data_IF_387826646256
#
_entry.id   IF_387826646256
#
_cell.length_a   1.000
_cell.length_b   1.000
_cell.length_c   1.000
_cell.angle_alpha   90.00
_cell.angle_beta   90.00
_cell.angle_gamma   90.00
#
_symmetry.space_group_name_H-M   'P 1'
#
loop_
_entity.id
_entity.type
_entity.pdbx_description
1 polymer ?
#
# COMPACT_ATOMS: atom_id res chain seq x y z
N UNK A 1 -57.86 -1.71 -0.85
CA UNK A 1 -56.81 -2.01 0.37
C UNK A 1 -55.68 -2.92 -0.86
N UNK A 2 -54.59 -2.12 -0.59
CA UNK A 2 -53.40 -2.71 -1.50
C UNK A 2 -52.35 -3.18 -0.24
N UNK A 3 -52.08 -3.96 0.05
CA UNK A 3 -50.63 -4.27 0.69
C UNK A 3 -49.54 -4.22 0.52
N UNK A 4 -48.74 -3.32 0.56
CA UNK A 4 -47.12 -3.01 0.13
C UNK A 4 -46.56 -4.04 0.51
N UNK A 5 -45.15 -4.58 -0.14
CA UNK A 5 -44.54 -5.59 0.66
C UNK A 5 -43.21 -4.75 1.12
N UNK A 6 -43.30 -5.00 2.57
CA UNK A 6 -42.20 -4.33 3.31
C UNK A 6 -40.89 -4.66 3.09
N UNK A 7 -40.24 -3.76 2.52
CA UNK A 7 -38.63 -4.39 2.74
C UNK A 7 -37.56 -4.53 3.47
N UNK A 8 -37.32 -5.83 3.11
CA UNK A 8 -36.13 -6.29 3.73
C UNK A 8 -35.23 -5.19 4.45
N UNK A 9 -35.07 -5.53 5.59
CA UNK A 9 -33.54 -5.37 5.86
C UNK A 9 -32.83 -5.59 5.67
N UNK A 10 -31.87 -5.27 4.74
CA UNK A 10 -30.57 -6.04 3.90
C UNK A 10 -29.91 -5.24 5.61
N UNK A 11 -29.74 -5.83 6.56
CA UNK A 11 -28.24 -5.53 7.01
C UNK A 11 -27.23 -4.82 6.74
N UNK A 12 -26.90 -3.57 6.34
CA UNK A 12 -25.52 -2.84 6.24
C UNK A 12 -24.35 -3.71 6.64
N UNK A 13 -23.68 -4.58 6.45
CA UNK A 13 -22.76 -5.27 7.32
C UNK A 13 -21.53 -3.71 7.48
N UNK A 14 -21.42 -3.05 8.45
CA UNK A 14 -20.89 -2.44 8.60
C UNK A 14 -18.88 -2.58 8.45
N UNK A 15 -18.87 -2.46 7.55
CA UNK A 15 -17.43 -2.57 7.46
C UNK A 15 -16.26 -1.89 8.43
N UNK A 16 -16.27 -2.67 9.43
CA UNK A 16 -15.21 -1.53 9.81
C UNK A 16 -13.41 -2.36 9.01
N UNK A 17 -13.09 -0.49 8.99
CA UNK A 17 -11.53 -0.10 8.69
C UNK A 17 -10.99 -1.28 9.25
N UNK A 18 -10.30 -2.25 9.10
CA UNK A 18 -9.34 -3.02 9.30
C UNK A 18 -7.92 -2.52 8.24
N UNK A 19 -7.31 -1.33 8.81
CA UNK A 19 -6.00 -1.27 9.16
C UNK A 19 -5.10 -2.90 9.44
N UNK A 20 -5.63 -3.74 8.85
CA UNK A 20 -5.30 -5.28 9.20
C UNK A 20 -3.55 -4.63 8.75
N UNK A 21 -2.54 -5.25 10.01
CA UNK A 21 -1.39 -6.13 9.68
C UNK A 21 -2.13 -7.19 8.89
N UNK A 22 -2.08 -7.54 7.87
CA UNK A 22 -2.67 -8.93 7.76
C UNK A 22 -1.35 -9.71 7.27
N UNK A 23 -1.52 -10.49 8.33
CA UNK A 23 -0.83 -11.90 8.07
C UNK A 23 -1.38 -13.08 7.47
N UNK A 24 -2.13 -12.01 6.52
CA UNK A 24 -2.70 -12.94 5.08
C UNK A 24 -1.03 -13.01 4.14
N UNK A 25 -0.50 -13.83 4.45
CA UNK A 25 0.27 -14.26 3.79
C UNK A 25 -0.10 -14.86 2.42
N UNK A 26 -0.23 -13.65 1.41
CA UNK A 26 -0.50 -13.93 -0.04
C UNK A 26 0.99 -14.32 -0.23
N UNK A 27 1.52 -15.64 -0.21
CA UNK A 27 2.57 -16.29 -1.16
C UNK A 27 2.43 -15.56 -2.65
N UNK A 28 3.15 -14.95 -2.88
CA UNK A 28 3.42 -14.46 -4.31
C UNK A 28 4.86 -15.32 -4.62
N UNK A 29 4.14 -16.42 -5.33
CA UNK A 29 5.31 -17.11 -5.52
C UNK A 29 5.95 -16.33 -6.60
N UNK A 30 7.30 -15.58 -6.45
CA UNK A 30 8.41 -15.42 -7.38
C UNK A 30 8.87 -16.20 -7.53
N UNK A 31 8.62 -17.19 -8.12
CA UNK A 31 9.06 -18.54 -8.62
C UNK A 31 9.79 -17.80 -10.35
N UNK A 32 11.06 -17.43 -9.84
CA UNK A 32 11.72 -17.42 -11.45
C UNK A 32 12.04 -19.43 -12.17
N UNK A 33 10.81 -18.66 -13.29
CA UNK A 33 11.19 -20.31 -14.23
C UNK A 33 9.66 -21.27 -13.68
N UNK A 34 9.13 -21.03 -14.97
CA UNK A 34 8.04 -21.95 -15.58
C UNK A 34 6.49 -21.22 -15.43
N UNK A 35 6.08 -20.23 -16.11
CA UNK A 35 4.24 -20.80 -16.76
C UNK A 35 2.96 -20.31 -15.54
N UNK A 36 3.44 -19.40 -14.25
CA UNK A 36 2.49 -19.02 -13.41
C UNK A 36 3.00 -17.80 -13.07
N UNK A 37 2.45 -16.49 -13.55
CA UNK A 37 1.95 -14.89 -13.19
C UNK A 37 2.66 -14.91 -12.34
N UNK A 38 4.00 -14.75 -12.06
CA UNK A 38 4.94 -13.97 -11.38
C UNK A 38 5.20 -12.68 -11.88
N UNK A 39 5.75 -11.55 -11.25
CA UNK A 39 6.23 -10.45 -11.58
C UNK A 39 7.71 -10.78 -12.13
N UNK A 40 8.19 -10.15 -13.28
CA UNK A 40 9.57 -10.54 -13.79
C UNK A 40 10.42 -9.12 -13.08
N UNK A 41 11.29 -9.49 -12.54
CA UNK A 41 11.80 -8.38 -11.51
C UNK A 41 12.48 -7.49 -12.41
N UNK A 42 13.00 -8.14 -14.07
CA UNK A 42 13.51 -7.21 -15.02
C UNK A 42 12.69 -6.26 -15.54
N UNK A 43 11.30 -6.22 -15.52
CA UNK A 43 10.59 -5.47 -15.86
C UNK A 43 9.19 -4.75 -15.44
N UNK A 44 10.11 -4.42 -13.98
CA UNK A 44 10.20 -3.67 -12.91
C UNK A 44 10.58 -2.23 -13.62
N UNK A 45 9.46 -1.25 -13.29
CA UNK A 45 10.46 0.01 -13.83
C UNK A 45 10.01 0.65 -12.00
N UNK A 46 10.89 1.82 -11.60
CA UNK A 46 11.25 1.93 -10.46
C UNK A 46 10.87 3.48 -10.12
N UNK A 47 9.20 4.03 -10.52
CA UNK A 47 8.99 4.93 -11.11
C UNK A 47 8.93 6.11 -9.84
N UNK A 48 8.52 5.50 -8.81
CA UNK A 48 8.47 5.48 -7.10
C UNK A 48 9.81 6.14 -7.15
N UNK A 49 10.67 5.41 -7.22
CA UNK A 49 12.00 6.20 -6.57
C UNK A 49 12.72 7.40 -7.53
N UNK A 50 12.13 7.60 -9.21
CA UNK A 50 12.47 8.83 -10.07
C UNK A 50 12.27 10.39 -8.99
N UNK A 51 12.34 11.67 -9.44
CA UNK A 51 12.12 12.72 -9.26
C UNK A 51 11.06 12.59 -10.44
N UNK A 52 9.99 13.53 -10.05
CA UNK A 52 8.87 14.07 -11.02
C UNK A 52 9.24 14.10 -12.11
N UNK A 53 8.47 14.13 -13.28
CA UNK A 53 8.57 15.09 -14.61
C UNK A 53 7.60 15.69 -14.69
N UNK A 54 7.97 17.43 -15.18
CA UNK A 54 7.32 18.29 -15.70
C UNK A 54 6.33 18.13 -16.14
N UNK A 55 4.84 18.71 -15.63
CA UNK A 55 3.77 18.20 -16.82
C UNK A 55 2.78 16.47 -15.59
N UNK A 56 3.44 16.33 -15.33
CA UNK A 56 2.58 15.05 -14.06
C UNK A 56 1.67 15.39 -13.43
N UNK A 57 0.68 14.98 -13.17
CA UNK A 57 -0.48 15.09 -12.12
C UNK A 57 -0.10 15.04 -10.88
N UNK A 58 -0.30 16.58 -10.25
CA UNK A 58 -0.18 16.32 -8.82
C UNK A 58 -1.67 16.70 -8.31
N UNK A 59 -2.17 16.37 -6.97
CA UNK A 59 -2.59 16.57 -6.04
C UNK A 59 -1.93 17.88 -4.72
N UNK A 60 -2.73 18.47 -4.84
CA UNK A 60 -2.39 19.34 -3.20
C UNK A 60 -3.49 19.43 -2.04
N UNK A 61 -2.89 18.80 -1.04
CA UNK A 61 -4.07 18.89 0.13
C UNK A 61 -3.92 19.96 1.10
N UNK A 62 -4.84 20.90 0.94
CA UNK A 62 -4.35 21.85 2.05
C UNK A 62 -5.16 21.34 3.50
N UNK A 63 -4.71 21.77 4.63
CA UNK A 63 -4.47 20.79 5.78
C UNK A 63 -4.84 21.51 6.65
N UNK A 64 -5.62 21.49 7.80
CA UNK A 64 -5.48 22.54 9.22
C UNK A 64 -4.06 21.79 10.14
N UNK A 65 -2.81 21.20 8.92
CA UNK A 65 -1.97 20.88 10.09
C UNK A 65 -0.52 21.48 8.94
N UNK A 66 -1.31 21.64 7.93
CA UNK A 66 0.23 21.96 6.67
C UNK A 66 -0.33 21.72 5.37
N UNK A 67 0.62 22.09 4.36
CA UNK A 67 0.07 21.34 3.05
C UNK A 67 0.81 20.33 2.52
N UNK A 68 0.31 18.98 2.18
CA UNK A 68 0.83 18.39 1.62
C UNK A 68 0.57 18.29 -0.16
N UNK A 69 1.41 18.09 -0.98
CA UNK A 69 1.79 17.54 -2.22
C UNK A 69 2.10 16.43 -2.82
N UNK A 70 1.17 15.46 -3.78
CA UNK A 70 1.03 13.74 -3.81
C UNK A 70 1.14 14.49 -5.52
N UNK A 71 2.06 13.61 -5.65
CA UNK A 71 2.18 13.19 -7.20
C UNK A 71 1.36 11.49 -7.62
N UNK A 72 0.44 11.85 -8.67
CA UNK A 72 -0.59 10.72 -9.31
C UNK A 72 0.19 10.03 -10.23
N UNK A 73 -0.37 8.63 -10.14
CA UNK A 73 0.38 7.89 -11.42
C UNK A 73 -0.58 7.65 -12.10
N UNK A 74 -0.84 8.09 -12.52
CA UNK A 74 -2.24 8.40 -13.60
C UNK A 74 -1.98 7.22 -14.75
N UNK A 75 -0.49 7.15 -15.31
CA UNK A 75 -0.38 5.88 -16.12
C UNK A 75 0.03 4.98 -15.46
N UNK A 76 0.26 4.46 -14.22
CA UNK A 76 0.31 3.08 -14.03
C UNK A 76 -0.92 2.49 -13.12
N UNK A 77 -2.03 3.38 -12.63
CA UNK A 77 -3.31 3.14 -12.00
C UNK A 77 -4.25 3.78 -12.46
N UNK A 78 -4.93 4.73 -13.88
CA UNK A 78 -5.84 5.24 -14.43
C UNK A 78 -7.34 4.97 -14.16
N UNK A 79 -7.85 3.69 -13.51
CA UNK A 79 -8.77 4.30 -13.01
C UNK A 79 -9.34 4.38 -11.83
N UNK A 80 -7.71 3.83 -10.31
CA UNK A 80 -7.84 4.95 -9.27
C UNK A 80 -7.63 5.95 -9.00
N UNK A 81 -6.56 6.52 -10.16
CA UNK A 81 -6.54 8.03 -10.13
C UNK A 81 -7.63 8.85 -10.89
N UNK A 82 -8.49 8.34 -11.93
CA UNK A 82 -9.63 8.89 -12.49
C UNK A 82 -10.58 9.06 -10.68
N UNK A 83 -10.94 8.23 -10.39
CA UNK A 83 -12.11 8.19 -9.44
C UNK A 83 -11.39 9.42 -8.64
N UNK A 84 -9.94 9.38 -7.66
CA UNK A 84 -9.96 10.23 -6.78
C UNK A 84 -10.03 11.88 -7.93
N UNK A 85 -9.27 11.70 -8.68
CA UNK A 85 -9.55 13.17 -9.71
C UNK A 85 -10.99 14.12 -9.57
N UNK A 86 -11.77 12.84 -9.70
CA UNK A 86 -13.64 12.88 -10.10
C UNK A 86 -14.25 13.78 -8.96
N UNK A 87 -13.79 12.49 -7.89
CA UNK A 87 -13.90 13.28 -6.61
C UNK A 87 -13.55 14.60 -6.18
N UNK A 88 -12.11 14.60 -6.20
CA UNK A 88 -11.77 16.17 -5.66
C UNK A 88 -12.15 17.16 -7.24
N UNK A 89 -12.78 16.50 -7.78
CA UNK A 89 -13.32 17.91 -8.79
C UNK A 89 -15.02 18.38 -8.25
N UNK A 90 -15.82 17.19 -7.75
CA UNK A 90 -16.47 17.70 -6.97
C UNK A 90 -16.66 18.21 -5.53
N UNK A 91 -15.60 18.43 -5.23
CA UNK A 91 -14.69 18.90 -3.78
C UNK A 91 -15.40 18.02 -2.32
N UNK A 92 -14.94 16.50 -3.01
CA UNK A 92 -15.92 15.32 -2.46
C UNK A 92 -14.75 15.31 -0.84
N UNK A 93 -13.96 16.01 -0.88
CA UNK A 93 -12.87 15.67 0.48
C UNK A 93 -12.34 16.62 1.06
N UNK A 94 -13.40 17.86 0.96
CA UNK A 94 -13.03 19.27 1.37
C UNK A 94 -13.60 19.20 2.92
N UNK A 95 -13.39 19.47 3.82
CA UNK A 95 -13.78 19.47 4.97
C UNK A 95 -13.69 17.97 5.33
N UNK A 96 -13.27 17.53 4.95
CA UNK A 96 -13.32 15.85 5.24
C UNK A 96 -12.24 15.88 7.00
N UNK A 97 -12.28 14.86 7.92
CA UNK A 97 -11.30 14.52 8.62
C UNK A 97 -10.59 13.64 8.66
N UNK A 98 -9.34 13.67 9.02
CA UNK A 98 -8.34 12.43 9.22
C UNK A 98 -9.01 11.30 10.14
N UNK A 99 -9.69 10.25 10.26
CA UNK A 99 -10.88 9.70 10.84
C UNK A 99 -9.88 8.50 11.44
N UNK A 100 -8.79 8.30 10.99
CA UNK A 100 -7.97 6.94 12.05
C UNK A 100 -6.79 7.39 11.16
N UNK A 101 -5.65 7.06 12.32
CA UNK A 101 -4.55 7.42 12.28
C UNK A 101 -3.77 5.86 13.46
N UNK A 102 -2.66 5.80 12.70
CA UNK A 102 -1.89 4.27 12.91
C UNK A 102 -0.24 5.07 13.77
N UNK A 103 -0.01 5.27 14.73
CA UNK A 103 1.08 5.80 15.18
C UNK A 103 2.66 4.54 15.01
N UNK A 104 2.11 3.69 15.22
CA UNK A 104 3.34 2.40 14.76
C UNK A 104 3.78 2.18 13.44
N UNK A 105 2.91 2.08 12.60
CA UNK A 105 2.98 1.91 10.71
C UNK A 105 2.51 3.48 10.33
N UNK A 106 2.46 4.57 11.16
CA UNK A 106 2.58 5.99 10.48
C UNK A 106 1.24 6.14 9.81
N UNK A 107 0.42 5.90 9.76
CA UNK A 107 -0.63 5.83 8.96
C UNK A 107 -1.84 6.62 9.09
N UNK A 108 -2.40 7.71 7.83
CA UNK A 108 -3.35 8.56 7.69
C UNK A 108 -4.05 8.78 7.60
N UNK A 109 -5.57 8.05 7.75
CA UNK A 109 -6.44 8.09 6.92
C UNK A 109 -7.56 8.64 6.50
N UNK A 110 -8.12 8.85 5.79
CA UNK A 110 -8.82 10.08 5.05
C UNK A 110 -10.27 8.95 4.25
N UNK A 111 -10.97 9.94 3.71
CA UNK A 111 -11.71 10.15 2.45
C UNK A 111 -13.21 9.43 2.84
N UNK A 112 -13.70 9.35 3.77
CA UNK A 112 -14.80 8.90 4.75
C UNK A 112 -15.44 10.41 5.01
N UNK A 113 -17.11 10.71 4.23
CA UNK A 113 -17.95 11.79 4.68
C UNK A 113 -17.90 11.62 6.45
N UNK A 114 -17.89 9.90 6.74
CA UNK A 114 -17.93 9.88 8.36
C UNK A 114 -17.19 10.55 9.28
N UNK A 115 -16.40 10.66 10.66
CA UNK A 115 -15.91 10.31 11.44
C UNK A 115 -15.18 9.03 11.66
N UNK A 116 -16.07 8.46 11.31
CA UNK A 116 -16.04 6.48 11.84
C UNK A 116 -15.40 6.13 10.75
N UNK A 117 -15.10 6.22 9.47
CA UNK A 117 -14.62 6.36 8.14
C UNK A 117 -15.13 4.78 7.77
N UNK A 118 -16.56 4.65 7.73
CA UNK A 118 -17.70 3.78 7.82
C UNK A 118 -18.00 3.60 5.90
N UNK A 119 -18.08 4.79 5.96
CA UNK A 119 -18.87 5.16 4.83
C UNK A 119 -17.72 5.51 3.58
N UNK A 120 -18.16 4.93 2.37
CA UNK A 120 -16.73 5.63 1.10
C UNK A 120 -17.56 5.26 -0.16
N UNK A 121 -17.21 6.71 -1.01
CA UNK A 121 -17.72 6.96 -2.44
C UNK A 121 -16.84 6.36 -3.39
N UNK A 122 -17.09 5.95 -4.94
CA UNK A 122 -16.89 6.38 -6.09
C UNK A 122 -17.50 7.25 -7.02
N UNK A 123 -16.80 7.35 -7.88
CA UNK A 123 -17.48 8.49 -8.71
C UNK A 123 -18.29 8.46 -9.95
N UNK A 124 -19.08 7.28 -9.47
CA UNK A 124 -20.17 6.13 -10.26
C UNK A 124 -21.09 5.77 -9.33
N UNK A 125 -20.86 5.58 -7.97
CA UNK A 125 -21.15 5.50 -7.25
C UNK A 125 -21.40 3.48 -7.12
N UNK A 126 -20.69 2.87 -7.81
CA UNK A 126 -20.46 1.61 -8.03
C UNK A 126 -19.32 0.90 -7.45
N UNK A 127 -19.46 -0.29 -6.70
CA UNK A 127 -17.99 -0.96 -6.53
C UNK A 127 -17.05 -1.08 -7.42
N UNK A 128 -15.90 -0.57 -7.25
CA UNK A 128 -14.42 -0.68 -8.34
C UNK A 128 -13.83 -1.34 -7.48
N UNK A 129 -13.50 -2.67 -8.70
CA UNK A 129 -12.08 -3.55 -8.48
C UNK A 129 -10.57 -2.61 -7.84
N UNK A 130 -9.80 -3.25 -7.42
CA UNK A 130 -8.41 -3.10 -7.03
C UNK A 130 -7.84 -3.30 -8.09
N UNK A 131 -7.20 -2.01 -8.52
CA UNK A 131 -5.80 -1.83 -9.64
C UNK A 131 -4.29 -2.34 -9.31
N UNK A 132 -3.67 -2.77 -9.60
CA UNK A 132 -2.26 -2.44 -9.36
C UNK A 132 -1.27 -2.52 -10.65
N UNK A 133 -0.49 -2.26 -9.87
CA UNK A 133 1.06 -1.85 -10.80
C UNK A 133 2.16 -2.66 -10.23
N UNK A 134 2.74 -3.56 -11.11
CA UNK A 134 4.23 -4.09 -10.35
C UNK A 134 5.07 -2.99 -10.44
N UNK A 135 5.32 -1.50 -11.02
CA UNK A 135 6.09 -0.62 -10.91
C UNK A 135 5.45 0.08 -9.90
N UNK A 136 4.45 -0.09 -8.68
CA UNK A 136 4.15 0.64 -7.70
C UNK A 136 3.93 -0.29 -6.36
N UNK A 137 4.82 0.72 -5.56
CA UNK A 137 5.19 -0.43 -3.55
C UNK A 137 4.46 0.64 -2.56
N UNK A 138 4.50 -0.23 -1.98
CA UNK A 138 4.04 0.51 -0.41
C UNK A 138 5.10 0.97 0.26
N UNK A 139 5.96 1.95 -0.26
CA UNK A 139 7.09 2.73 0.58
C UNK A 139 6.93 3.75 1.24
N UNK A 140 7.37 4.49 2.05
CA UNK A 140 7.32 5.24 2.68
C UNK A 140 6.72 6.41 1.78
N UNK A 141 5.87 7.50 2.30
CA UNK A 141 5.64 8.73 1.22
C UNK A 141 4.32 8.08 0.00
N UNK A 142 4.04 6.74 0.34
CA UNK A 142 2.82 6.34 -0.42
C UNK A 142 1.28 6.97 -0.46
N UNK A 143 0.96 7.49 -1.12
CA UNK A 143 -0.49 7.38 -1.00
C UNK A 143 -1.57 5.98 -1.47
N UNK A 144 -1.79 5.57 -0.28
CA UNK A 144 -2.85 3.99 -0.78
C UNK A 144 -4.47 4.23 -0.93
N UNK A 145 -4.75 3.08 -1.51
CA UNK A 145 -6.57 2.72 -1.15
C UNK A 145 -6.69 1.94 -0.28
N UNK A 146 -7.49 2.49 0.96
CA UNK A 146 -8.19 1.29 1.88
C UNK A 146 -8.74 0.12 1.33
N UNK A 147 -7.75 -0.79 1.21
CA UNK A 147 -8.77 -2.34 -0.02
C UNK A 147 -9.87 -2.75 1.42
N UNK A 148 -11.03 -3.16 0.69
CA UNK A 148 -12.30 -4.36 1.50
C UNK A 148 -12.54 -5.22 0.69
N UNK A 149 -12.75 -6.46 1.43
CA UNK A 149 -13.28 -7.41 0.62
C UNK A 149 -14.73 -7.59 0.46
N UNK A 150 -15.32 -7.59 -0.46
CA UNK A 150 -16.73 -8.28 -0.79
C UNK A 150 -17.08 -9.02 -1.26
N UNK A 151 -17.99 -10.04 -1.02
CA UNK A 151 -18.65 -11.66 -1.56
C UNK A 151 -18.90 -12.17 -0.93
N UNK A 152 -19.90 -13.37 -0.77
CA UNK A 152 -20.09 -14.53 0.33
C UNK A 152 -19.32 -16.15 0.00
N UNK A 153 -18.81 -16.16 -1.26
CA UNK A 153 -18.04 -17.18 -2.13
C UNK A 153 -16.68 -16.88 -2.64
N UNK A 154 -16.43 -15.84 -3.14
CA UNK A 154 -15.10 -15.21 -3.92
C UNK A 154 -15.01 -13.99 -3.18
N UNK A 155 -14.41 -13.59 -2.19
CA UNK A 155 -13.90 -12.24 -1.63
C UNK A 155 -12.69 -11.73 -2.92
N UNK A 156 -13.59 -11.17 -3.12
CA UNK A 156 -13.13 -9.90 -4.62
C UNK A 156 -12.40 -8.58 -3.88
N UNK A 157 -11.31 -7.94 -3.31
CA UNK A 157 -10.81 -6.87 -3.26
C UNK A 157 -11.59 -5.65 -3.96
N UNK A 158 -12.10 -5.18 -3.62
CA UNK A 158 -12.48 -3.53 -3.80
C UNK A 158 -11.74 -2.05 -3.42
N UNK A 159 -12.29 -0.83 -3.83
CA UNK A 159 -11.82 0.37 -2.88
C UNK A 159 -12.99 1.15 -3.20
N UNK A 160 -12.92 2.33 -2.78
CA UNK A 160 -13.45 3.47 -2.76
C UNK A 160 -12.54 4.62 -2.51
N UNK A 161 -13.21 6.03 -1.77
CA UNK A 161 -12.50 6.86 -1.70
C UNK A 161 -11.52 6.79 -0.63
N UNK A 162 -11.59 6.11 0.39
CA UNK A 162 -10.82 5.71 1.23
C UNK A 162 -9.63 5.69 1.23
N UNK A 163 -9.00 6.45 1.66
CA UNK A 163 -7.23 6.21 1.25
C UNK A 163 -6.64 6.53 2.60
N UNK A 164 -5.06 6.25 2.60
CA UNK A 164 -3.83 6.87 3.44
C UNK A 164 -2.78 7.08 2.76
N UNK A 165 -2.41 8.11 3.72
CA UNK A 165 -1.09 8.78 3.63
C UNK A 165 0.09 7.57 4.52
N UNK A 166 0.89 7.58 3.96
CA UNK A 166 2.19 6.48 4.86
C UNK A 166 3.25 7.43 5.33
N UNK A 167 3.24 7.55 6.61
CA UNK A 167 4.72 8.22 6.80
C UNK A 167 6.02 7.09 6.73
N UNK A 168 7.58 8.22 7.50
CA UNK A 168 8.15 7.28 7.52
C UNK A 168 8.41 6.02 8.45
N UNK A 169 7.96 5.17 7.81
CA UNK A 169 8.07 3.61 8.58
C UNK A 169 9.46 3.36 8.46
N UNK A 170 10.07 2.45 8.99
CA UNK A 170 11.38 2.10 8.94
C UNK A 170 11.26 0.44 8.57
N UNK A 171 12.29 0.16 7.90
CA UNK A 171 12.38 -1.51 7.94
C UNK A 171 12.57 -2.13 8.76
N UNK A 172 11.75 -3.12 9.88
CA UNK A 172 12.37 -4.20 10.87
C UNK A 172 12.62 -5.26 10.43
N UNK A 173 13.70 -6.10 11.10
CA UNK A 173 14.18 -7.42 10.91
C UNK A 173 12.86 -8.29 10.46
N UNK A 174 12.11 -8.02 10.73
CA UNK A 174 10.40 -8.94 10.67
C UNK A 174 10.19 -8.77 9.05
N UNK A 175 10.64 -7.23 8.46
CA UNK A 175 9.97 -7.19 7.25
C UNK A 175 10.97 -7.64 6.76
N UNK A 176 11.93 -7.79 6.61
CA UNK A 176 13.45 -8.31 6.06
C UNK A 176 13.20 -9.27 5.71
N UNK A 177 12.76 -10.30 6.92
CA UNK A 177 12.80 -11.92 6.97
C UNK A 177 11.42 -12.13 5.90
N UNK A 178 10.23 -11.32 6.19
CA UNK A 178 9.31 -11.59 4.87
C UNK A 178 9.43 -11.14 3.52
N UNK A 179 10.43 -10.33 3.14
CA UNK A 179 10.87 -9.72 1.89
C UNK A 179 11.80 -10.71 1.42
N UNK A 180 12.37 -11.71 2.22
CA UNK A 180 13.19 -12.80 1.81
C UNK A 180 12.19 -14.30 1.56
N UNK A 181 11.07 -14.20 2.62
CA UNK A 181 10.31 -15.64 2.78
C UNK A 181 9.75 -15.65 0.96
N UNK A 182 8.82 -14.32 1.47
CA UNK A 182 7.95 -13.84 -0.06
C UNK A 182 8.94 -13.84 -1.39
N UNK A 183 10.55 -13.87 -1.42
CA UNK A 183 10.94 -13.61 -3.10
C UNK A 183 10.96 -12.62 -3.53
N UNK A 184 10.91 -11.27 -3.24
CA UNK A 184 11.43 -9.88 -2.84
C UNK A 184 12.79 -9.80 -3.91
N UNK A 185 12.34 -9.08 -5.23
CA UNK A 185 14.03 -8.99 -5.66
C UNK A 185 14.65 -8.47 -5.25
N UNK A 186 16.40 -8.49 -5.01
CA UNK A 186 17.26 -8.07 -4.09
C UNK A 186 16.90 -6.02 -4.88
N UNK A 187 16.54 -5.70 -5.60
CA UNK A 187 16.59 -4.36 -6.20
C UNK A 187 15.23 -3.97 -5.29
N UNK A 188 14.39 -4.48 -5.02
CA UNK A 188 12.88 -4.19 -4.23
C UNK A 188 13.60 -4.40 -2.94
N UNK A 189 14.12 -4.91 -2.28
CA UNK A 189 14.59 -5.22 -0.88
C UNK A 189 15.25 -3.87 -0.54
N UNK A 190 16.32 -3.95 -1.22
CA UNK A 190 17.27 -2.23 -1.14
C UNK A 190 16.67 -1.34 -1.60
N UNK A 191 15.18 -1.43 -2.26
CA UNK A 191 14.30 -0.13 -2.18
C UNK A 191 13.79 0.08 -0.83
N UNK A 192 13.23 -0.86 -0.48
CA UNK A 192 12.49 -0.94 1.28
C UNK A 192 13.82 -0.27 2.30
N UNK A 193 14.58 -0.91 2.19
CA UNK A 193 15.97 -0.41 3.08
C UNK A 193 16.38 1.54 2.97
N UNK A 194 16.34 1.44 1.75
CA UNK A 194 16.42 2.82 1.44
C UNK A 194 15.44 4.26 1.48
N UNK A 195 13.99 3.76 1.29
CA UNK A 195 12.73 4.84 1.19
C UNK A 195 12.34 4.11 2.69
N UNK A 196 12.43 3.20 2.87
CA UNK A 196 11.27 2.72 4.11
C UNK A 196 9.96 2.03 3.42
N UNK A 197 8.97 1.90 4.19
CA UNK A 197 7.82 1.57 3.80
C UNK A 197 6.90 0.60 4.82
N UNK A 198 6.07 -0.76 4.29
CA UNK A 198 5.76 -1.40 4.83
C UNK A 198 4.99 -2.48 4.01
N UNK A 199 6.27 -3.44 3.56
CA UNK A 199 6.19 -4.52 2.58
C UNK A 199 4.63 -5.47 2.57
N UNK A 200 4.92 -5.71 3.83
CA UNK A 200 3.52 -6.24 3.71
C UNK A 200 1.80 -5.81 3.90
N UNK A 201 1.66 -4.59 2.87
CA UNK A 201 0.74 -3.98 2.41
C UNK A 201 0.73 -4.14 0.78
N UNK A 202 2.02 -4.45 0.27
CA UNK A 202 2.41 -4.99 -1.35
C UNK A 202 1.20 -5.57 -1.83
N UNK A 203 0.74 -5.65 -2.79
CA UNK A 203 -0.37 -5.90 -3.46
C UNK A 203 -1.77 -6.25 -2.66
N UNK A 204 -1.67 -5.69 -1.27
CA UNK A 204 -3.35 -5.65 -0.78
C UNK A 204 -3.47 -4.19 -0.76
N UNK A 205 -2.50 -3.31 -0.33
CA UNK A 205 -3.51 -1.95 -1.09
C UNK A 205 -2.85 -0.89 -2.29
N UNK A 206 -3.63 -0.60 -3.10
CA UNK A 206 -3.20 0.00 -4.20
C UNK A 206 -2.57 1.44 -4.19
N UNK A 207 -1.32 1.69 -4.43
CA UNK A 207 -0.81 3.22 -4.42
C UNK A 207 -1.19 3.72 -5.50
N UNK A 208 -1.21 4.68 -5.77
CA UNK A 208 -1.90 5.56 -6.15
C UNK A 208 -1.06 6.92 -6.45
N UNK A 209 -0.73 7.12 -5.73
CA UNK A 209 0.11 8.48 -5.64
C UNK A 209 1.57 8.36 -4.46
N UNK A 210 2.56 9.43 -4.54
CA UNK A 210 3.21 9.82 -3.58
C UNK A 210 3.51 10.97 -3.22
N UNK A 211 3.83 11.08 -1.79
CA UNK A 211 3.36 12.54 -0.93
C UNK A 211 5.50 12.97 -1.50
N UNK A 212 5.22 14.40 -2.30
CA UNK A 212 6.68 14.85 -3.00
C UNK A 212 6.92 16.31 -1.97
N UNK A 213 6.29 16.45 -1.01
CA UNK A 213 6.00 17.40 -0.71
C UNK A 213 5.17 17.85 0.94
N UNK A 214 5.58 17.99 1.97
CA UNK A 214 4.71 17.98 3.02
C UNK A 214 4.74 16.78 4.25
N UNK A 215 6.09 15.71 3.63
CA UNK A 215 6.16 14.70 4.43
C UNK A 215 6.21 15.08 5.89
N UNK A 216 6.36 15.61 6.95
CA UNK A 216 6.58 16.50 7.75
C UNK A 216 5.11 16.84 8.63
N UNK A 217 4.50 16.91 7.67
CA UNK A 217 3.37 17.14 7.98
C UNK A 217 2.39 15.66 7.85
N UNK A 218 2.73 15.00 7.22
CA UNK A 218 1.73 13.69 6.95
C UNK A 218 2.50 12.66 8.77
N UNK A 219 4.04 13.16 8.93
CA UNK A 219 4.43 12.47 9.70
C UNK A 219 3.85 12.60 11.31
N UNK A 220 3.54 14.38 11.20
CA UNK A 220 3.44 14.91 12.09
C UNK A 220 1.84 14.12 12.67
N UNK A 221 0.76 14.34 11.81
CA UNK A 221 -0.49 13.46 11.98
C UNK A 221 -0.30 12.51 12.66
N UNK A 222 0.55 11.33 11.89
CA UNK A 222 0.47 10.04 12.66
C UNK A 222 0.74 10.09 13.94
N UNK A 223 1.73 11.23 14.53
CA UNK A 223 1.65 11.38 16.42
C UNK A 223 1.11 11.99 16.90
N UNK A 224 0.00 12.62 16.35
CA UNK A 224 -0.66 13.08 17.14
C UNK A 224 -1.57 12.59 18.75
N UNK A 225 -2.26 13.35 19.54
CA UNK A 225 -2.69 12.74 20.81
C UNK A 225 -4.15 12.22 20.00
N UNK A 226 -4.61 10.52 20.44
CA UNK A 226 -5.47 9.99 19.74
C UNK A 226 -6.31 9.22 20.46
N UNK A 227 -7.41 9.05 20.82
CA UNK A 227 -8.72 8.37 21.38
C UNK A 227 -8.66 6.82 21.03
N UNK A 228 -8.68 5.86 21.70
CA UNK A 228 -8.82 4.04 21.43
C UNK A 228 -10.68 4.08 21.22
N UNK A 229 -10.44 3.92 20.27
CA UNK A 229 -11.99 2.84 20.17
C UNK A 229 -12.21 1.32 19.94
N UNK A 230 -12.58 1.11 20.89
CA UNK A 230 -12.51 -0.69 21.13
C UNK A 230 -13.57 -1.03 20.01
N UNK A 231 -13.65 -2.28 19.88
CA UNK A 231 -14.75 -3.13 18.83
C UNK A 231 -15.46 -3.40 19.86
N UNK A 232 -16.84 -3.40 19.06
CA UNK A 232 -18.31 -3.46 19.62
C UNK A 232 -18.36 -5.67 20.13
N UNK A 233 -18.95 -5.84 20.87
CA UNK A 233 -19.07 -7.40 21.20
C UNK A 233 -20.04 -7.88 19.74
N UNK A 234 -20.70 -7.49 19.08
CA UNK A 234 -21.17 -7.96 17.68
C UNK A 234 -20.05 -7.73 16.82
N UNK A 235 -19.09 -6.60 16.53
CA UNK A 235 -17.94 -6.86 16.11
C UNK A 235 -16.94 -8.37 16.06
N UNK A 236 -16.44 -8.34 17.33
CA UNK A 236 -15.99 -9.08 17.90
C UNK A 236 -16.05 -10.68 17.84
N UNK A 237 -17.87 -10.77 17.67
CA UNK A 237 -18.59 -12.18 17.26
C UNK A 237 -18.10 -12.40 16.20
N UNK A 238 -18.48 -11.59 15.35
CA UNK A 238 -18.59 -11.36 13.66
C UNK A 238 -16.75 -11.81 13.13
N UNK A 239 -15.63 -11.19 14.03
CA UNK A 239 -14.08 -11.56 13.52
C UNK A 239 -14.09 -12.60 14.01
N UNK A 240 -14.58 -13.46 14.65
CA UNK A 240 -14.16 -14.41 15.36
C UNK A 240 -14.29 -15.41 14.38
N UNK A 241 -15.86 -15.32 13.84
CA UNK A 241 -16.10 -16.12 12.59
C UNK A 241 -15.64 -16.50 11.48
N UNK A 242 -15.22 -14.83 10.87
CA UNK A 242 -14.36 -14.53 10.10
C UNK A 242 -12.90 -15.02 9.87
N UNK A 243 -12.59 -15.18 10.81
CA UNK A 243 -10.98 -15.71 11.35
C UNK A 243 -10.13 -14.91 10.87
N UNK A 244 -10.68 -13.40 11.76
CA UNK A 244 -9.97 -12.03 11.51
C UNK A 244 -9.86 -11.51 12.75
N UNK A 245 -8.69 -10.83 13.37
CA UNK A 245 -8.24 -10.24 14.08
C UNK A 245 -8.89 -8.63 14.03
N UNK A 246 -9.42 -8.19 15.01
CA UNK A 246 -9.80 -6.47 15.49
C UNK A 246 -8.45 -5.66 15.79
N UNK A 247 -8.01 -4.92 15.52
CA UNK A 247 -7.15 -4.03 15.62
C UNK A 247 -8.02 -2.18 16.17
N UNK A 248 -7.88 -2.22 17.41
CA UNK A 248 -8.14 -1.07 18.64
C UNK A 248 -7.82 -0.23 17.43
N UNK A 249 -8.94 1.21 16.85
CA UNK A 249 -9.06 2.03 16.12
C UNK A 249 -8.15 3.23 17.20
N UNK A 250 -7.16 3.86 16.34
CA UNK A 250 -7.00 4.91 17.12
C UNK A 250 -7.52 6.41 16.15
N UNK A 251 -8.36 7.24 16.55
CA UNK A 251 -9.04 8.00 16.37
C UNK A 251 -8.36 10.14 16.88
N UNK A 252 -7.50 10.93 15.90
CA UNK A 252 -7.77 11.92 16.56
C UNK A 252 -8.34 12.57 17.46
N UNK A 253 -7.51 12.53 18.81
CA UNK A 253 -8.49 13.58 19.67
C UNK A 253 -8.84 15.30 19.63
N UNK A 254 -8.05 15.60 18.74
CA UNK A 254 -8.49 17.15 17.73
C UNK A 254 -8.98 16.91 16.33
N UNK A 255 -9.71 16.52 15.38
CA UNK A 255 -10.51 16.89 14.28
C UNK A 255 -8.93 17.63 13.65
N UNK A 256 -8.22 16.76 12.67
CA UNK A 256 -7.41 16.99 11.76
C UNK A 256 -8.18 16.92 10.17
N UNK A 257 -8.39 18.26 9.94
CA UNK A 257 -9.57 18.80 8.94
C UNK A 257 -8.56 19.18 7.44
N UNK A 258 -9.42 18.80 5.97
CA UNK A 258 -8.95 18.56 5.10
C UNK A 258 -9.58 19.91 4.79
N UNK A 259 -9.21 21.07 4.54
CA UNK A 259 -9.60 22.10 3.90
C UNK A 259 -10.00 22.12 2.50
N UNK A 260 -9.27 21.52 1.74
CA UNK A 260 -9.30 21.40 0.23
C UNK A 260 -8.32 20.80 -0.57
N UNK A 261 -8.74 20.00 -1.42
CA UNK A 261 -7.59 19.15 -2.20
C UNK A 261 -7.73 19.64 -3.43
N UNK A 262 -6.80 20.10 -4.22
CA UNK A 262 -6.49 21.03 -5.74
C UNK A 262 -5.40 19.97 -6.45
N UNK A 263 -6.42 19.69 -7.56
CA UNK A 263 -5.38 19.54 -8.73
C UNK A 263 -4.43 20.19 -9.21
N UNK A 264 -3.41 19.72 -9.58
CA UNK A 264 -2.29 20.74 -10.65
C UNK A 264 -1.34 19.88 -11.40
N UNK A 265 -0.67 19.83 -11.77
CA UNK A 265 0.71 19.69 -12.75
C UNK A 265 1.35 20.20 -12.17
N UNK A 266 2.43 18.98 -11.74
CA UNK A 266 4.12 19.61 -11.45
C UNK A 266 5.13 20.30 -12.27
N UNK A 267 5.44 21.44 -11.39
CA UNK A 267 6.96 22.00 -12.34
C UNK A 267 8.04 22.23 -11.54
N UNK A 268 9.27 21.58 -12.12
CA UNK A 268 10.23 21.63 -11.02
C UNK A 268 10.48 23.09 -10.74
N UNK A 269 9.71 24.27 -11.07
CA UNK A 269 10.36 25.26 -10.68
C UNK A 269 9.50 25.64 -9.38
N UNK A 270 8.45 25.08 -8.99
CA UNK A 270 7.82 25.20 -7.98
C UNK A 270 8.64 24.43 -6.53
N UNK A 271 9.22 23.92 -6.47
CA UNK A 271 9.98 22.96 -5.36
C UNK A 271 11.02 23.37 -5.37
N UNK A 272 11.97 23.67 -3.91
CA UNK A 272 13.25 23.60 -3.84
C UNK A 272 13.47 21.92 -3.37
N UNK A 273 13.13 21.43 -2.85
CA UNK A 273 13.57 20.18 -2.51
C UNK A 273 12.29 19.27 -2.66
N UNK A 274 12.34 17.64 -2.77
CA UNK A 274 10.89 16.99 -3.24
C UNK A 274 11.15 15.85 -1.90
N UNK A 275 10.33 15.07 -1.53
CA UNK A 275 10.32 14.69 -0.23
C UNK A 275 10.67 12.80 -1.22
N UNK A 276 11.04 12.06 -0.78
CA UNK A 276 10.63 10.52 -1.15
C UNK A 276 11.08 10.21 -2.36
N UNK A 277 12.04 11.17 -2.75
CA UNK A 277 12.63 10.86 -4.45
C UNK A 277 13.95 10.71 -4.01
N UNK A 278 14.33 9.83 -4.89
CA UNK A 278 16.00 9.69 -5.35
C UNK A 278 16.78 10.41 -6.45
N UNK A 279 17.71 11.04 -6.32
CA UNK A 279 18.35 11.91 -7.16
C UNK A 279 19.04 10.61 -8.42
N UNK A 280 19.25 11.43 -9.52
CA UNK A 280 19.53 10.40 -10.51
C UNK A 280 20.90 9.30 -10.05
N UNK A 281 21.71 9.84 -9.16
CA UNK A 281 23.33 9.21 -8.79
C UNK A 281 22.61 8.59 -7.75
N UNK A 282 22.11 8.48 -6.61
CA UNK A 282 21.10 7.46 -5.71
C UNK A 282 20.34 6.51 -5.98
N UNK A 283 19.28 6.89 -7.24
CA UNK A 283 18.86 6.14 -7.90
C UNK A 283 20.16 5.09 -8.36
N UNK A 284 20.99 5.30 -9.52
CA UNK A 284 22.15 4.49 -9.81
C UNK A 284 23.17 3.67 -8.56
N UNK A 285 23.33 4.52 -7.87
CA UNK A 285 23.94 3.77 -7.01
C UNK A 285 23.45 2.43 -6.15
N UNK A 286 21.97 2.85 -5.96
CA UNK A 286 20.88 1.44 -5.72
C UNK A 286 20.98 0.23 -6.91
N UNK A 287 20.92 1.07 -7.86
CA UNK A 287 21.03 0.08 -9.47
C UNK A 287 22.01 -1.06 -9.14
N UNK A 288 23.44 -0.54 -9.05
CA UNK A 288 24.63 -0.90 -9.16
C UNK A 288 24.94 -1.80 -7.74
N UNK A 289 24.40 -1.35 -6.74
CA UNK A 289 24.57 -2.11 -5.58
C UNK A 289 23.59 -3.25 -5.61
N UNK A 290 22.34 -3.26 -5.98
CA UNK A 290 21.60 -4.11 -6.19
C UNK A 290 21.86 -5.62 -7.12
N UNK A 291 22.53 -4.95 -8.24
CA UNK A 291 22.91 -5.60 -9.35
C UNK A 291 23.95 -7.13 -8.93
N UNK A 292 25.39 -6.16 -8.24
CA UNK A 292 26.09 -6.77 -7.29
C UNK A 292 25.62 -7.85 -6.76
N UNK A 293 24.87 -7.78 -5.66
CA UNK A 293 24.10 -8.22 -4.91
C UNK A 293 23.65 -9.68 -5.17
N UNK A 294 22.99 -9.45 -6.15
CA UNK A 294 21.91 -10.27 -7.26
C UNK A 294 22.75 -11.45 -7.98
N UNK A 295 24.32 -10.78 -8.39
CA UNK A 295 24.94 -11.73 -9.39
C UNK A 295 25.49 -12.49 -8.08
N UNK A 296 25.94 -11.93 -6.73
CA UNK A 296 26.65 -13.05 -5.80
C UNK A 296 25.45 -13.72 -5.32
N UNK A 297 24.41 -13.07 -5.19
CA UNK A 297 23.02 -14.40 -4.87
C UNK A 297 23.02 -15.57 -5.99
N UNK A 298 23.15 -15.33 -7.00
CA UNK A 298 23.06 -16.27 -8.15
C UNK A 298 24.09 -17.13 -8.22
N UNK A 299 25.59 -16.43 -8.31
CA UNK A 299 26.76 -17.58 -7.94
C UNK A 299 26.75 -18.13 -6.80
N UNK A 300 25.97 -17.69 -5.48
CA UNK A 300 26.16 -18.66 -4.50
C UNK A 300 24.92 -19.93 -4.53
N UNK A 301 23.81 -19.96 -5.40
CA UNK A 301 23.27 -20.56 -5.64
C UNK A 301 23.43 -21.53 -6.81
N UNK A 302 24.24 -21.11 -7.86
CA UNK A 302 25.15 -22.03 -8.49
C UNK A 302 26.17 -23.11 -8.04
N UNK A 303 26.60 -22.58 -7.24
CA UNK A 303 27.39 -23.19 -6.40
C UNK A 303 26.90 -24.36 -5.56
N UNK A 304 25.79 -24.24 -4.79
CA UNK A 304 25.39 -24.92 -4.13
C UNK A 304 24.98 -26.39 -5.00
N UNK A 305 23.83 -25.53 -5.84
CA UNK A 305 23.41 -26.97 -7.23
C UNK A 305 24.56 -27.81 -7.49
N UNK A 306 26.01 -27.59 -7.80
CA UNK A 306 26.97 -28.62 -7.89
C UNK A 306 27.47 -29.23 -7.01
N UNK A 307 27.09 -28.91 -5.79
CA UNK A 307 27.23 -29.32 -4.75
C UNK A 307 26.58 -30.55 -4.38
N UNK A 308 25.68 -30.66 -4.64
CA UNK A 308 24.55 -31.19 -4.61
C UNK A 308 24.70 -32.73 -5.33
N UNK A 309 25.00 -32.47 -6.62
CA UNK A 309 24.66 -33.61 -7.90
C UNK A 309 26.30 -34.30 -7.18
N UNK A 310 27.30 -33.73 -6.54
CA UNK A 310 28.63 -34.53 -6.65
C UNK A 310 28.27 -35.80 -5.26
N UNK A 311 27.21 -35.32 -4.47
CA UNK A 311 27.08 -36.24 -3.39
C UNK A 311 26.13 -37.47 -3.81
N UNK A 312 25.31 -37.59 -4.93
CA UNK A 312 24.72 -38.92 -5.16
C UNK A 312 25.27 -39.93 -5.96
N UNK A 313 26.68 -39.70 -6.20
CA UNK A 313 27.10 -40.62 -7.22
C UNK A 313 28.10 -41.64 -6.56
N UNK A 314 27.83 -42.53 -4.97
CA UNK A 314 28.54 -43.24 -4.75
C UNK A 314 28.22 -44.22 -3.76
N UNK A 315 27.21 -44.89 -4.01
CA UNK A 315 27.08 -46.19 -3.25
C UNK A 315 26.28 -47.18 -4.00
N UNK A 316 26.72 -47.92 -5.20
CA UNK A 316 26.76 -49.23 -5.46
C UNK A 316 28.01 -49.97 -5.96
N UNK A 317 28.34 -50.56 -5.53
CA UNK A 317 29.68 -51.87 -5.75
C UNK A 317 29.68 -52.48 -4.41
N UNK A 318 29.50 -54.15 -4.98
CA UNK A 318 29.90 -55.15 -3.74
C UNK A 318 29.60 -55.75 -2.97
N UNK A 319 28.13 -56.73 -2.84
CA UNK A 319 28.56 -57.99 -2.62
C UNK A 319 28.05 -59.00 -3.32
N UNK A 320 28.83 -59.75 -4.31
CA UNK A 320 28.83 -61.13 -4.27
C UNK A 320 29.74 -61.90 -3.26
N UNK A 321 29.50 -62.79 -2.76
CA UNK A 321 29.91 -64.19 -2.22
C UNK A 321 29.08 -64.50 -1.22
#
# INVERSE_FOLDING_TARGET
MGVFPEKGNESQVKCLLKLMPALLVLTMLFTGCSGSGGIDPASINYVQLEEPKAGQDIAVFDTSMGEITVLLYTEEVPEIVQNFKDLVNEGYFDGQVIFQIDSDYKVAAFGSPDKEGEEGKTNDDKPKKVEYSQNLWPFAGSLCTITYQQGALFKNLYYDSRSFFMGDVEITQDDRTQMNDNGFPVMMKNAFETMGGIPAYSQYHSVYGKVISGMDVVNAMTQVAYNEVQPTEEELKQAEKDGVELMVVKRPQQDIVINKVTLSTYDPADFDTLDNCLTADELNTLKEKSQKEQEEQDAASAASAVGETKGSGSSDASAEE
#
